data_IF_560995946449
#
_entry.id   IF_560995946449
#
_cell.length_a   1.000
_cell.length_b   1.000
_cell.length_c   1.000
_cell.angle_alpha   90.00
_cell.angle_beta   90.00
_cell.angle_gamma   90.00
#
_symmetry.space_group_name_H-M   'P 1'
#
loop_
_entity.id
_entity.type
_entity.pdbx_description
1 polymer ?
#
# COMPACT_ATOMS: atom_id res chain seq x y z
N UNK A 1 3.49 -22.32 70.77
CA UNK A 1 2.33 -21.27 70.76
C UNK A 1 1.72 -21.33 69.34
N UNK A 2 0.81 -22.43 69.39
CA UNK A 2 0.27 -23.23 67.55
C UNK A 2 -1.00 -22.88 68.04
N UNK A 3 -1.76 -22.26 67.54
CA UNK A 3 -3.15 -22.32 67.28
C UNK A 3 -3.42 -22.34 65.41
N UNK A 4 -4.17 -23.08 65.83
CA UNK A 4 -4.76 -23.33 64.45
C UNK A 4 -6.66 -22.59 64.41
N UNK A 5 -7.13 -22.48 63.22
CA UNK A 5 -8.31 -21.94 63.13
C UNK A 5 -8.93 -22.98 62.08
N UNK A 6 -9.47 -23.86 63.04
CA UNK A 6 -10.46 -24.70 62.20
C UNK A 6 -12.43 -24.53 62.99
N UNK A 7 -13.10 -24.68 61.37
CA UNK A 7 -14.59 -24.27 61.67
C UNK A 7 -15.25 -24.71 60.09
N UNK A 8 -15.24 -25.40 59.35
CA UNK A 8 -16.28 -26.26 60.10
C UNK A 8 -18.04 -25.81 59.12
N UNK A 9 -18.11 -27.21 58.36
CA UNK A 9 -20.12 -27.42 58.20
C UNK A 9 -20.62 -27.02 56.61
N UNK A 10 -20.09 -27.47 55.42
CA UNK A 10 -21.63 -27.84 54.54
C UNK A 10 -22.68 -28.82 55.50
N UNK A 11 -23.61 -28.80 54.85
CA UNK A 11 -24.52 -29.30 53.79
C UNK A 11 -25.85 -28.63 53.12
N UNK A 12 -26.39 -28.65 52.10
CA UNK A 12 -27.64 -29.20 51.78
C UNK A 12 -28.16 -28.13 50.61
N UNK A 13 -28.50 -28.40 49.28
CA UNK A 13 -29.01 -29.65 48.85
C UNK A 13 -30.26 -29.29 47.42
N UNK A 14 -30.36 -30.05 46.81
CA UNK A 14 -31.37 -30.07 45.44
C UNK A 14 -31.90 -28.91 44.69
N UNK A 15 -31.67 -29.01 43.38
CA UNK A 15 -33.44 -29.16 42.81
C UNK A 15 -32.86 -29.76 41.19
N UNK A 16 -32.81 -30.86 41.44
CA UNK A 16 -32.90 -31.41 39.70
C UNK A 16 -34.26 -31.31 39.59
N UNK A 17 -34.55 -31.59 37.80
CA UNK A 17 -35.70 -32.07 36.85
C UNK A 17 -36.74 -31.19 36.66
N UNK A 18 -37.25 -31.02 35.87
CA UNK A 18 -37.74 -32.67 34.72
C UNK A 18 -37.32 -31.84 33.28
N UNK A 19 -37.31 -33.52 32.81
CA UNK A 19 -37.80 -33.46 31.27
C UNK A 19 -39.02 -33.63 30.87
N UNK A 20 -39.07 -32.91 30.00
CA UNK A 20 -40.59 -32.91 29.22
C UNK A 20 -40.29 -34.08 27.58
N UNK A 21 -41.14 -34.67 27.63
CA UNK A 21 -41.31 -35.54 26.81
C UNK A 21 -42.30 -35.51 25.92
N UNK A 22 -42.04 -35.76 24.37
CA UNK A 22 -43.40 -36.36 23.98
C UNK A 22 -44.36 -35.31 23.11
N UNK A 23 -44.27 -34.82 21.90
CA UNK A 23 -45.36 -35.08 21.10
C UNK A 23 -44.76 -35.33 19.91
N UNK A 24 -44.97 -36.54 19.25
CA UNK A 24 -45.46 -37.17 17.94
C UNK A 24 -45.82 -36.58 17.19
N UNK A 25 -46.29 -35.29 16.19
CA UNK A 25 -46.98 -35.79 15.13
C UNK A 25 -46.35 -35.84 13.95
N UNK A 26 -47.35 -37.35 13.41
CA UNK A 26 -47.35 -38.14 12.14
C UNK A 26 -47.07 -37.32 11.37
N UNK A 27 -46.31 -38.05 10.14
CA UNK A 27 -46.42 -37.88 8.54
C UNK A 27 -47.35 -37.02 7.96
N UNK A 28 -47.35 -35.89 7.57
CA UNK A 28 -47.68 -35.25 6.08
C UNK A 28 -46.79 -35.03 4.91
N UNK A 29 -46.71 -36.46 3.77
CA UNK A 29 -46.15 -36.14 2.80
C UNK A 29 -47.00 -35.16 2.03
N UNK A 30 -46.32 -33.93 1.72
CA UNK A 30 -46.53 -33.45 0.88
C UNK A 30 -45.71 -33.29 -0.39
N UNK A 31 -46.20 -33.81 -1.48
CA UNK A 31 -44.99 -33.91 -2.91
C UNK A 31 -45.44 -32.58 -3.51
N UNK A 32 -44.73 -31.65 -3.46
CA UNK A 32 -45.02 -30.99 -4.60
C UNK A 32 -43.49 -30.38 -5.03
N UNK A 33 -43.00 -30.74 -5.97
CA UNK A 33 -41.89 -30.48 -6.13
C UNK A 33 -42.23 -29.61 -7.27
N UNK A 34 -42.30 -28.45 -7.02
CA UNK A 34 -42.40 -27.30 -7.63
C UNK A 34 -40.97 -26.76 -8.09
N UNK A 35 -39.87 -27.45 -8.96
CA UNK A 35 -38.52 -26.74 -9.51
C UNK A 35 -38.59 -25.80 -9.95
N UNK A 36 -38.72 -24.31 -9.56
CA UNK A 36 -39.34 -23.04 -10.58
C UNK A 36 -38.50 -23.65 -11.25
N UNK A 37 -39.09 -23.66 -13.03
CA UNK A 37 -38.25 -23.37 -13.92
C UNK A 37 -37.83 -22.32 -14.73
N UNK A 38 -37.56 -21.25 -13.94
CA UNK A 38 -36.73 -20.07 -14.49
C UNK A 38 -34.80 -20.21 -14.13
N UNK A 39 -34.30 -21.30 -13.70
CA UNK A 39 -33.67 -21.56 -12.91
C UNK A 39 -32.58 -22.25 -14.15
N UNK A 40 -33.54 -22.97 -14.71
CA UNK A 40 -32.81 -23.63 -16.79
C UNK A 40 -32.31 -22.72 -17.19
N UNK A 41 -33.16 -21.85 -17.93
CA UNK A 41 -32.60 -20.80 -18.75
C UNK A 41 -31.53 -20.29 -18.86
N UNK A 42 -31.19 -19.62 -17.50
CA UNK A 42 -30.12 -19.40 -17.31
C UNK A 42 -28.33 -19.81 -17.39
N UNK A 43 -28.58 -21.37 -17.07
CA UNK A 43 -27.70 -22.40 -17.24
C UNK A 43 -27.73 -22.70 -18.83
N UNK A 44 -28.87 -22.98 -19.86
CA UNK A 44 -28.69 -23.51 -20.91
C UNK A 44 -27.73 -22.17 -21.67
N UNK A 45 -28.17 -21.18 -21.66
CA UNK A 45 -27.51 -19.65 -22.38
C UNK A 45 -25.92 -19.51 -21.98
N UNK A 46 -25.75 -19.62 -20.77
CA UNK A 46 -24.08 -20.38 -20.37
C UNK A 46 -23.61 -21.30 -21.24
N UNK A 47 -24.55 -22.63 -21.42
CA UNK A 47 -23.14 -23.03 -21.62
C UNK A 47 -23.33 -23.36 -23.06
N UNK A 48 -24.16 -22.78 -24.41
CA UNK A 48 -23.80 -22.23 -25.56
C UNK A 48 -22.67 -21.08 -25.14
N UNK A 49 -23.11 -19.86 -24.76
CA UNK A 49 -21.72 -19.53 -24.85
C UNK A 49 -20.12 -19.91 -24.02
N UNK A 50 -20.57 -20.47 -23.38
CA UNK A 50 -19.01 -21.63 -22.98
C UNK A 50 -18.77 -22.59 -24.35
N UNK A 51 -19.27 -22.75 -25.20
CA UNK A 51 -19.10 -23.67 -26.27
C UNK A 51 -19.24 -22.91 -27.60
N UNK A 52 -19.44 -21.71 -27.45
CA UNK A 52 -18.88 -20.59 -28.63
C UNK A 52 -17.49 -19.94 -28.46
N UNK A 53 -17.17 -19.17 -27.03
CA UNK A 53 -16.12 -19.37 -26.76
C UNK A 53 -14.50 -20.46 -26.92
N UNK A 54 -15.05 -21.61 -26.89
CA UNK A 54 -13.93 -22.59 -27.36
C UNK A 54 -13.70 -22.90 -28.14
N UNK A 55 -15.01 -22.82 -29.10
CA UNK A 55 -14.76 -23.07 -30.56
C UNK A 55 -14.38 -21.84 -31.40
N UNK A 56 -14.27 -20.35 -30.59
CA UNK A 56 -13.43 -19.23 -31.42
C UNK A 56 -12.38 -19.48 -31.04
N UNK A 57 -11.88 -20.35 -29.71
CA UNK A 57 -10.69 -19.99 -29.32
C UNK A 57 -9.56 -20.77 -29.94
N UNK A 58 -10.61 -22.41 -30.67
CA UNK A 58 -9.89 -23.42 -31.26
C UNK A 58 -9.50 -22.61 -32.93
N UNK A 59 -11.14 -22.05 -33.29
CA UNK A 59 -10.23 -21.38 -34.62
C UNK A 59 -9.23 -20.02 -34.42
N UNK A 60 -9.44 -19.50 -33.57
CA UNK A 60 -8.48 -18.68 -33.44
C UNK A 60 -6.61 -18.78 -33.39
N UNK A 61 -6.05 -20.58 -32.66
CA UNK A 61 -5.40 -21.17 -32.58
C UNK A 61 -4.99 -21.76 -33.96
N UNK A 62 -5.79 -22.32 -34.61
CA UNK A 62 -5.36 -23.04 -35.67
C UNK A 62 -5.56 -22.27 -37.46
N UNK A 63 -5.69 -21.21 -36.93
CA UNK A 63 -5.76 -20.20 -38.58
C UNK A 63 -4.60 -19.36 -38.27
N UNK A 64 -3.98 -19.09 -37.71
CA UNK A 64 -2.59 -17.84 -37.38
C UNK A 64 -1.19 -18.47 -38.24
N UNK A 65 -1.36 -19.15 -39.62
CA UNK A 65 -0.39 -19.26 -40.52
C UNK A 65 -0.25 -17.51 -41.09
N UNK A 66 0.77 -16.84 -40.10
CA UNK A 66 1.98 -15.40 -40.95
C UNK A 66 3.34 -16.28 -40.74
N UNK A 67 4.09 -15.82 -41.63
CA UNK A 67 5.12 -15.83 -41.77
C UNK A 67 5.68 -14.77 -41.25
N UNK A 68 6.67 -14.22 -40.34
CA UNK A 68 7.56 -13.17 -40.62
C UNK A 68 8.71 -13.86 -39.84
N UNK A 69 9.67 -13.58 -40.53
CA UNK A 69 11.37 -13.62 -40.11
C UNK A 69 11.67 -12.95 -38.98
N UNK A 70 12.08 -13.23 -37.66
CA UNK A 70 13.76 -13.53 -37.03
C UNK A 70 14.12 -12.19 -36.38
N UNK A 71 14.16 -11.54 -35.31
CA UNK A 71 15.24 -11.30 -34.84
C UNK A 71 14.63 -11.36 -32.77
N UNK A 72 15.52 -11.66 -31.82
CA UNK A 72 15.61 -11.71 -30.80
C UNK A 72 14.76 -12.21 -29.78
N UNK A 73 15.26 -13.99 -29.60
CA UNK A 73 14.80 -14.94 -28.60
C UNK A 73 15.14 -14.24 -27.31
N UNK A 74 13.75 -13.98 -26.42
CA UNK A 74 14.66 -13.95 -24.84
C UNK A 74 12.81 -14.25 -24.15
N UNK A 75 12.24 -15.13 -24.47
CA UNK A 75 11.51 -15.91 -22.80
C UNK A 75 12.19 -16.78 -22.31
N UNK A 76 12.37 -16.82 -21.02
CA UNK A 76 12.98 -17.56 -20.58
C UNK A 76 12.15 -17.67 -18.88
N UNK A 77 11.04 -18.72 -18.76
CA UNK A 77 10.71 -18.63 -17.18
C UNK A 77 11.30 -19.17 -16.58
N UNK A 78 12.27 -18.50 -15.47
CA UNK A 78 13.11 -18.64 -14.51
C UNK A 78 13.30 -20.12 -14.97
N UNK A 79 14.96 -20.45 -15.42
CA UNK A 79 15.52 -21.46 -14.95
C UNK A 79 16.03 -21.14 -13.74
N UNK A 80 16.09 -22.28 -13.09
CA UNK A 80 17.12 -22.43 -12.08
C UNK A 80 18.44 -23.20 -12.57
N UNK A 81 19.43 -22.37 -11.68
CA UNK A 81 20.68 -22.50 -12.21
C UNK A 81 20.89 -23.69 -10.74
N UNK A 82 20.79 -25.56 -10.70
CA UNK A 82 21.59 -25.99 -9.51
C UNK A 82 23.03 -25.65 -9.94
N UNK A 83 23.33 -24.89 -9.86
CA UNK A 83 25.32 -24.74 -9.39
C UNK A 83 25.41 -25.51 -8.20
N UNK A 84 25.97 -26.88 -8.42
CA UNK A 84 27.12 -27.53 -7.30
C UNK A 84 27.95 -26.75 -7.21
N UNK A 85 28.26 -25.57 -5.95
CA UNK A 85 29.08 -25.53 -5.88
C UNK A 85 30.34 -25.56 -4.93
N UNK A 86 31.59 -25.83 -4.88
CA UNK A 86 32.49 -26.98 -4.45
C UNK A 86 32.98 -26.21 -3.05
N UNK A 87 32.39 -26.61 -1.99
CA UNK A 87 33.24 -25.67 -0.67
C UNK A 87 34.70 -25.82 -0.91
N UNK A 88 35.47 -24.47 -0.95
CA UNK A 88 36.63 -23.97 -0.94
C UNK A 88 36.62 -23.00 0.50
N UNK A 89 37.14 -23.62 2.02
CA UNK A 89 37.86 -22.27 2.94
C UNK A 89 38.87 -22.11 2.93
N UNK A 90 39.05 -20.87 2.06
CA UNK A 90 40.55 -19.96 2.27
C UNK A 90 40.06 -19.29 3.51
N UNK A 91 40.26 -19.93 4.47
CA UNK A 91 40.33 -18.33 5.68
C UNK A 91 41.34 -17.61 5.42
N UNK A 92 41.35 -16.27 5.26
CA UNK A 92 41.97 -15.08 5.81
C UNK A 92 41.98 -14.96 7.04
N UNK A 93 43.14 -14.33 7.81
CA UNK A 93 42.50 -13.80 9.00
C UNK A 93 42.14 -12.27 9.53
N UNK A 94 41.64 -11.90 10.48
CA UNK A 94 41.23 -10.96 10.96
C UNK A 94 42.23 -10.24 11.44
N UNK A 95 42.09 -9.10 11.12
CA UNK A 95 43.19 -7.76 11.67
C UNK A 95 43.14 -7.85 13.10
N UNK A 96 43.64 -7.51 14.06
CA UNK A 96 43.46 -6.97 15.39
C UNK A 96 43.13 -5.55 15.67
N UNK A 97 42.54 -5.08 16.32
CA UNK A 97 42.20 -3.59 16.99
C UNK A 97 43.85 -2.72 17.34
N UNK A 98 44.01 -1.55 16.66
CA UNK A 98 45.05 -0.78 16.91
C UNK A 98 44.35 0.31 17.98
N UNK A 99 45.12 0.57 19.21
CA UNK A 99 44.32 1.27 20.15
C UNK A 99 44.02 2.86 19.79
N UNK A 100 43.29 3.19 20.46
CA UNK A 100 42.64 4.54 20.20
C UNK A 100 43.45 5.88 21.15
N UNK A 101 43.92 6.51 20.20
CA UNK A 101 44.62 7.69 20.89
C UNK A 101 43.90 8.89 21.21
N UNK A 102 43.88 8.91 22.28
CA UNK A 102 43.15 10.01 22.89
C UNK A 102 43.60 11.54 22.04
N UNK A 103 42.49 12.40 21.80
CA UNK A 103 42.42 13.53 21.30
C UNK A 103 41.62 14.37 21.97
N UNK A 104 42.37 15.28 23.14
CA UNK A 104 42.19 16.20 24.25
C UNK A 104 42.03 17.44 23.43
N UNK A 105 40.64 17.99 23.55
CA UNK A 105 39.84 19.27 23.20
C UNK A 105 40.82 20.33 23.61
N UNK A 106 41.65 21.30 22.53
CA UNK A 106 42.27 22.55 23.06
C UNK A 106 40.50 23.40 23.92
N UNK A 107 41.23 24.44 24.48
CA UNK A 107 39.88 25.43 24.86
C UNK A 107 40.19 26.95 23.87
N UNK A 108 39.48 27.61 24.48
CA UNK A 108 39.72 28.92 24.39
C UNK A 108 39.04 29.86 23.11
N UNK A 109 38.10 31.45 23.25
CA UNK A 109 38.12 31.56 24.05
C UNK A 109 36.49 32.50 23.84
N UNK A 110 36.38 33.30 25.14
CA UNK A 110 34.77 33.55 25.46
C UNK A 110 34.84 35.53 24.45
N UNK A 111 33.51 35.27 24.11
CA UNK A 111 32.68 36.80 23.89
C UNK A 111 33.60 38.12 23.90
N UNK A 112 33.33 39.38 23.17
CA UNK A 112 32.92 40.76 23.81
C UNK A 112 31.47 40.53 23.68
N UNK A 113 30.57 41.00 24.64
CA UNK A 113 29.37 41.46 24.95
C UNK A 113 29.40 42.78 24.25
N UNK A 114 28.04 43.34 23.77
CA UNK A 114 27.28 44.59 23.17
C UNK A 114 25.87 44.35 23.69
N UNK A 115 25.91 45.68 24.08
CA UNK A 115 24.61 46.19 24.96
C UNK A 115 23.25 46.96 23.93
N UNK A 116 22.34 46.85 24.57
CA UNK A 116 21.09 46.64 23.87
C UNK A 116 20.49 48.35 23.72
N UNK A 117 20.20 48.25 22.49
CA UNK A 117 19.91 49.74 22.45
C UNK A 117 19.49 50.05 20.61
N UNK A 118 17.80 50.29 20.36
CA UNK A 118 17.53 51.42 19.14
C UNK A 118 17.63 50.81 17.88
N UNK A 119 16.00 50.52 18.02
CA UNK A 119 15.53 50.55 16.62
C UNK A 119 15.27 51.79 15.83
N UNK A 120 15.59 51.80 14.56
CA UNK A 120 15.09 52.83 13.78
C UNK A 120 13.73 52.82 13.11
N UNK A 121 12.64 53.70 13.44
CA UNK A 121 11.27 54.04 12.70
C UNK A 121 11.41 53.60 11.01
N UNK A 122 10.84 52.53 11.02
CA UNK A 122 9.79 52.42 9.53
C UNK A 122 8.63 53.57 9.14
N UNK A 123 8.88 54.53 8.75
CA UNK A 123 7.46 55.24 8.34
C UNK A 123 6.81 54.64 7.55
N UNK A 124 5.59 54.22 8.17
CA UNK A 124 4.69 54.06 6.97
C UNK A 124 4.43 54.97 6.08
N UNK A 125 4.44 54.58 5.08
CA UNK A 125 4.06 55.51 3.62
C UNK A 125 2.86 54.36 3.39
N UNK A 126 1.97 54.43 2.78
CA UNK A 126 0.51 54.23 2.53
C UNK A 126 1.15 53.80 0.90
N UNK A 127 1.63 52.58 0.58
CA UNK A 127 1.16 52.40 -0.95
C UNK A 127 0.12 51.82 -1.72
N UNK A 128 -0.41 52.36 -1.99
CA UNK A 128 -2.23 52.91 -2.77
C UNK A 128 -1.27 52.06 -4.08
N UNK A 129 -2.25 50.86 -4.51
CA UNK A 129 -2.37 50.22 -6.11
C UNK A 129 -0.96 49.21 -5.96
N UNK A 130 -1.34 47.72 -5.31
CA UNK A 130 -1.55 46.86 -6.14
C UNK A 130 -2.95 46.23 -6.33
N UNK A 131 -2.76 46.20 -7.65
CA UNK A 131 -3.80 45.37 -8.36
C UNK A 131 -4.46 44.08 -7.84
N UNK A 132 -5.47 43.95 -7.69
CA UNK A 132 -6.09 42.64 -7.43
C UNK A 132 -5.43 41.34 -7.97
N UNK A 133 -4.64 40.50 -7.17
CA UNK A 133 -4.13 39.19 -7.09
C UNK A 133 -5.36 38.82 -7.93
N UNK A 134 -5.50 38.66 -9.39
CA UNK A 134 -6.06 37.45 -10.12
C UNK A 134 -6.17 36.36 -9.46
N UNK A 135 -7.27 35.71 -8.47
CA UNK A 135 -6.70 33.90 -8.37
C UNK A 135 -6.12 33.29 -9.12
N UNK A 136 -5.36 33.06 -9.16
CA UNK A 136 -4.64 32.20 -9.96
C UNK A 136 -4.79 30.52 -10.01
N UNK A 137 -5.37 30.71 -11.59
CA UNK A 137 -5.95 29.51 -11.65
C UNK A 137 -5.47 28.36 -12.26
N UNK A 138 -4.91 27.35 -11.02
CA UNK A 138 -3.70 26.65 -10.77
C UNK A 138 -4.49 25.52 -12.11
N UNK A 139 -3.29 25.17 -13.37
CA UNK A 139 -3.79 24.21 -14.25
C UNK A 139 -3.95 22.58 -13.58
N UNK A 140 -4.98 21.95 -14.30
CA UNK A 140 -5.48 20.26 -13.90
C UNK A 140 -3.91 19.82 -13.28
N UNK A 141 -2.89 20.16 -14.44
CA UNK A 141 -1.86 19.36 -13.55
C UNK A 141 -0.92 20.05 -12.37
N UNK A 142 -1.40 21.08 -12.07
CA UNK A 142 -0.33 22.11 -11.37
C UNK A 142 -1.00 21.23 -10.11
N UNK A 143 -2.05 21.12 -9.39
CA UNK A 143 -3.46 20.83 -8.84
C UNK A 143 -2.75 19.50 -8.48
N UNK A 144 -3.10 18.54 -9.43
CA UNK A 144 -2.29 17.24 -9.24
C UNK A 144 -1.09 16.88 -8.86
N UNK A 145 -0.22 17.72 -9.44
CA UNK A 145 1.16 18.06 -8.64
C UNK A 145 1.51 18.14 -6.99
N UNK A 146 0.79 19.14 -6.45
CA UNK A 146 0.34 19.89 -5.60
C UNK A 146 -0.19 18.66 -4.55
N UNK A 147 -1.21 18.01 -4.75
CA UNK A 147 -2.06 17.60 -4.42
C UNK A 147 -0.85 15.85 -3.98
N UNK A 148 -0.37 15.72 -4.69
CA UNK A 148 0.52 14.14 -5.13
C UNK A 148 1.36 14.47 -3.95
N UNK A 149 2.53 15.79 -4.33
CA UNK A 149 3.81 15.99 -3.60
C UNK A 149 3.29 16.11 -1.55
N UNK A 150 1.69 16.33 -1.85
CA UNK A 150 1.28 16.88 -0.29
C UNK A 150 1.15 15.14 0.38
N UNK A 151 0.42 14.41 -0.41
CA UNK A 151 0.37 13.03 0.04
C UNK A 151 1.48 12.23 0.21
N UNK A 152 2.49 13.01 -0.66
CA UNK A 152 4.29 12.00 -0.71
C UNK A 152 4.55 12.15 0.42
N UNK A 153 4.48 13.18 0.53
CA UNK A 153 5.47 13.72 2.16
C UNK A 153 4.02 13.48 3.27
N UNK A 154 3.40 13.19 3.58
CA UNK A 154 1.93 12.33 4.85
C UNK A 154 2.47 10.90 4.72
N UNK A 155 3.17 10.26 3.78
CA UNK A 155 3.74 9.02 4.11
C UNK A 155 4.83 8.89 4.61
N UNK A 156 5.96 10.09 3.33
CA UNK A 156 6.88 9.85 3.64
C UNK A 156 7.76 11.17 4.09
N UNK A 157 8.13 12.11 5.38
CA UNK A 157 8.18 13.30 5.54
C UNK A 157 9.63 13.27 5.10
N UNK A 158 10.40 12.63 5.14
CA UNK A 158 12.14 13.11 4.61
C UNK A 158 12.52 12.97 3.19
N UNK A 159 11.50 12.74 2.39
CA UNK A 159 12.09 12.78 0.92
C UNK A 159 10.91 11.95 -0.05
N UNK A 160 10.12 13.72 -0.55
CA UNK A 160 9.02 13.37 -1.53
C UNK A 160 9.84 13.70 -3.16
N UNK A 161 9.50 12.65 -3.87
CA UNK A 161 10.56 12.97 -5.15
C UNK A 161 9.57 13.48 -6.12
N UNK A 162 10.31 14.85 -7.03
CA UNK A 162 9.70 15.32 -8.14
C UNK A 162 9.42 14.41 -9.43
N UNK A 163 8.22 14.38 -9.11
CA UNK A 163 7.06 13.83 -10.08
C UNK A 163 7.72 15.00 -11.78
N UNK A 164 7.52 13.64 -12.70
CA UNK A 164 8.09 14.33 -13.71
C UNK A 164 6.69 14.33 -15.39
N UNK A 165 7.04 15.42 -15.92
CA UNK A 165 5.59 15.46 -16.40
C UNK A 165 4.53 14.40 -17.06
N UNK A 166 5.24 13.34 -17.14
CA UNK A 166 4.54 12.15 -17.89
C UNK A 166 4.47 11.22 -17.07
N UNK A 167 5.30 11.16 -15.62
CA UNK A 167 4.30 10.45 -14.50
C UNK A 167 3.26 11.14 -14.20
N UNK A 168 2.84 12.89 -14.23
CA UNK A 168 1.93 13.58 -13.68
C UNK A 168 0.30 13.25 -14.61
N UNK A 169 0.93 13.15 -16.15
CA UNK A 169 -0.14 12.85 -16.92
C UNK A 169 -0.65 11.23 -16.53
N UNK A 170 -0.15 10.14 -15.88
CA UNK A 170 -0.16 9.38 -16.02
C UNK A 170 -1.09 9.10 -14.64
N UNK A 171 -0.50 9.55 -13.60
CA UNK A 171 -1.48 10.02 -12.31
C UNK A 171 -2.94 10.69 -12.24
N UNK A 172 -3.11 11.64 -13.27
CA UNK A 172 -4.29 12.39 -13.45
C UNK A 172 -5.28 11.41 -14.17
N UNK A 173 -4.66 10.60 -15.82
CA UNK A 173 -5.87 9.10 -16.35
C UNK A 173 -6.07 8.67 -14.99
N UNK A 174 -5.40 7.99 -14.30
CA UNK A 174 -5.59 7.29 -12.90
C UNK A 174 -6.87 7.79 -12.15
N UNK A 175 -6.28 9.10 -11.88
CA UNK A 175 -7.93 10.12 -11.03
C UNK A 175 -8.70 9.51 -11.65
N UNK A 176 -8.54 10.20 -12.72
CA UNK A 176 -10.39 10.24 -13.38
C UNK A 176 -10.99 9.13 -13.53
N UNK A 177 -10.34 7.95 -13.34
CA UNK A 177 -10.96 6.56 -13.18
C UNK A 177 -12.13 6.60 -11.81
N UNK A 178 -11.28 7.40 -10.92
CA UNK A 178 -12.19 7.51 -9.51
C UNK A 178 -13.22 8.79 -9.15
N UNK A 179 -13.10 9.57 -10.39
CA UNK A 179 -14.43 11.19 -10.34
C UNK A 179 -15.41 10.25 -10.15
N UNK A 180 -15.95 11.40 -9.03
CA UNK A 180 -17.41 10.77 -8.97
C UNK A 180 -17.78 9.43 -8.37
N UNK A 181 -17.03 8.77 -8.09
CA UNK A 181 -16.66 7.43 -7.06
C UNK A 181 -17.76 7.16 -5.92
N UNK A 182 -18.56 6.93 -5.84
CA UNK A 182 -19.73 6.99 -4.77
C UNK A 182 -19.10 5.68 -3.56
N UNK A 183 -18.72 4.90 -4.36
CA UNK A 183 -17.59 3.64 -3.44
C UNK A 183 -16.65 4.30 -2.76
N UNK A 184 -15.75 5.18 -3.57
CA UNK A 184 -14.68 5.88 -2.87
C UNK A 184 -14.65 7.01 -1.64
N UNK A 185 -15.53 7.25 -2.10
CA UNK A 185 -16.25 8.36 -1.03
C UNK A 185 -17.16 7.83 0.00
N UNK A 186 -17.43 6.37 0.36
CA UNK A 186 -18.29 6.06 1.12
C UNK A 186 -17.07 5.59 1.93
N UNK A 187 -16.20 4.82 1.71
CA UNK A 187 -14.86 3.96 1.72
C UNK A 187 -13.61 5.34 2.66
N UNK A 188 -13.64 6.62 2.10
CA UNK A 188 -13.11 7.38 2.81
C UNK A 188 -13.87 7.80 4.26
N UNK A 189 -14.91 8.12 3.89
CA UNK A 189 -15.33 8.17 5.36
C UNK A 189 -15.81 7.28 6.29
N UNK A 190 -15.47 5.90 5.85
CA UNK A 190 -15.41 4.57 6.78
C UNK A 190 -13.68 4.72 7.14
N UNK A 191 -12.88 5.27 6.50
CA UNK A 191 -11.64 5.48 6.99
C UNK A 191 -11.77 6.43 8.12
N UNK A 192 -11.88 7.54 7.92
CA UNK A 192 -12.25 8.20 8.73
C UNK A 192 -13.07 8.38 9.81
N UNK A 193 -14.02 6.97 10.32
CA UNK A 193 -14.81 7.15 11.36
C UNK A 193 -14.34 5.76 12.37
N UNK A 194 -13.12 5.00 11.18
CA UNK A 194 -12.35 4.34 11.98
C UNK A 194 -10.84 4.48 11.65
N UNK A 195 -10.42 5.61 12.32
CA UNK A 195 -9.33 6.07 12.21
C UNK A 195 -8.58 5.74 13.33
N UNK A 196 -8.62 5.67 14.39
CA UNK A 196 -8.01 5.08 15.58
C UNK A 196 -8.01 3.68 15.55
N UNK A 197 -8.36 3.27 15.00
CA UNK A 197 -8.68 1.86 15.00
C UNK A 197 -7.06 1.32 13.97
N UNK A 198 -7.03 2.36 12.49
CA UNK A 198 -6.05 2.07 11.74
C UNK A 198 -5.05 2.82 12.54
N UNK A 199 -4.74 3.81 13.07
CA UNK A 199 -3.72 3.97 13.76
C UNK A 199 -3.01 3.09 14.58
N UNK A 200 -3.84 2.84 15.27
CA UNK A 200 -3.50 1.41 16.29
C UNK A 200 -2.94 0.34 15.73
N UNK A 201 -3.51 -0.24 14.01
CA UNK A 201 -3.23 -1.39 13.28
C UNK A 201 -2.11 -0.68 12.74
N UNK A 202 -1.55 0.82 12.26
CA UNK A 202 -0.38 0.97 12.03
C UNK A 202 0.90 0.69 12.47
N UNK A 203 0.08 1.43 13.91
CA UNK A 203 1.02 1.22 14.85
C UNK A 203 2.23 -0.23 15.61
N UNK A 204 1.32 -1.42 15.01
CA UNK A 204 1.87 -2.45 15.55
C UNK A 204 3.13 -3.00 14.70
N UNK A 205 3.33 -2.38 13.36
CA UNK A 205 4.16 -2.63 12.26
C UNK A 205 4.85 -1.14 12.08
N UNK A 206 4.73 -0.48 13.25
CA UNK A 206 5.38 1.50 12.86
C UNK A 206 5.31 1.57 11.38
N UNK A 207 4.50 1.23 10.81
CA UNK A 207 3.87 2.03 9.79
C UNK A 207 2.80 3.65 9.89
N UNK A 208 2.63 4.25 9.41
CA UNK A 208 2.19 5.76 9.18
C UNK A 208 0.42 5.20 8.86
N UNK A 209 0.02 5.90 9.91
CA UNK A 209 -1.34 5.57 10.01
C UNK A 209 -2.05 5.61 7.94
N UNK A 210 -1.53 7.07 7.77
CA UNK A 210 -2.32 7.62 6.07
C UNK A 210 -1.31 6.89 5.54
N UNK A 211 -0.41 5.71 5.35
CA UNK A 211 -0.03 5.23 4.12
C UNK A 211 -1.02 3.88 4.41
N UNK A 212 -1.28 3.00 5.63
CA UNK A 212 -2.10 1.87 5.48
C UNK A 212 -3.06 1.92 5.44
N UNK A 213 -4.27 3.24 6.08
CA UNK A 213 -5.46 4.09 4.95
C UNK A 213 -5.62 3.89 3.42
N UNK A 214 -4.60 4.04 3.60
CA UNK A 214 -4.88 4.95 1.55
C UNK A 214 -4.18 3.77 0.84
N UNK A 215 -3.27 2.38 1.51
CA UNK A 215 -3.04 1.33 1.04
C UNK A 215 -4.39 0.59 0.70
N UNK A 216 -5.16 0.44 2.15
CA UNK A 216 -6.40 -0.37 2.26
C UNK A 216 -7.91 -0.06 0.93
N UNK A 217 -7.71 1.85 1.23
CA UNK A 217 -8.24 2.52 0.30
C UNK A 217 -8.25 2.07 -1.27
N UNK A 218 -6.81 1.75 -1.88
CA UNK A 218 -6.43 1.46 -2.77
C UNK A 218 -6.20 -0.04 -3.27
N UNK A 219 -6.74 -1.17 -2.10
CA UNK A 219 -6.97 -2.10 -2.24
C UNK A 219 -8.66 -2.79 -2.83
N UNK A 220 -9.06 -1.60 -2.11
CA UNK A 220 -10.69 -1.55 -2.64
C UNK A 220 -10.81 -1.01 -3.68
N UNK A 221 -10.66 -0.14 -4.23
CA UNK A 221 -11.15 0.58 -5.31
C UNK A 221 -11.79 1.05 -5.36
N UNK A 222 -13.04 0.97 -6.41
CA UNK A 222 -13.81 1.26 -6.47
C UNK A 222 -15.32 0.43 -6.21
N UNK A 223 -14.37 -0.93 -5.03
CA UNK A 223 -15.91 -1.25 -4.42
C UNK A 223 -16.01 -0.68 -3.06
N UNK A 224 -16.93 -1.01 -2.42
CA UNK A 224 -16.99 -0.52 -1.30
C UNK A 224 -16.77 -1.68 -0.10
N UNK A 225 -16.26 -1.05 0.90
CA UNK A 225 -15.76 -2.24 1.82
C UNK A 225 -15.18 -1.75 3.18
N UNK A 226 -15.13 -2.39 4.41
CA UNK A 226 -14.68 -1.86 5.32
C UNK A 226 -12.85 -1.76 5.36
N UNK A 227 -12.71 -0.54 5.17
CA UNK A 227 -11.02 -0.16 4.97
C UNK A 227 -10.45 -0.40 6.24
N UNK A 228 -10.90 -0.05 8.06
CA UNK A 228 -9.78 -0.71 8.79
C UNK A 228 -9.88 -2.73 8.81
N UNK A 229 -11.03 -3.48 8.61
CA UNK A 229 -10.64 -4.42 7.64
C UNK A 229 -10.02 -5.18 6.83
N UNK A 230 -10.30 -4.26 5.87
CA UNK A 230 -8.90 -4.13 4.75
C UNK A 230 -7.58 -3.78 5.33
N UNK A 231 -7.02 -3.04 6.17
CA UNK A 231 -6.14 -2.62 6.66
C UNK A 231 -5.39 -3.92 7.27
N UNK A 232 -6.45 -4.21 8.38
CA UNK A 232 -5.86 -5.58 8.87
C UNK A 232 -5.22 -6.69 8.58
N UNK A 233 -5.88 -7.01 7.23
CA UNK A 233 -5.90 -8.10 6.34
C UNK A 233 -4.47 -7.99 5.43
N UNK A 234 -3.66 -6.38 5.18
CA UNK A 234 -2.82 -6.32 4.37
C UNK A 234 -1.34 -5.65 5.81
N UNK A 235 -1.74 -5.62 6.90
CA UNK A 235 -0.57 -5.00 7.25
C UNK A 235 0.36 -6.05 7.86
N UNK A 236 0.49 -7.09 8.16
CA UNK A 236 1.08 -8.36 8.20
C UNK A 236 2.29 -8.43 7.01
N UNK A 237 1.34 -8.76 5.65
CA UNK A 237 2.32 -8.22 4.19
C UNK A 237 2.91 -7.37 4.03
N UNK A 238 2.15 -6.21 4.21
CA UNK A 238 2.86 -4.87 4.24
C UNK A 238 4.52 -4.68 5.00
N UNK A 239 4.16 -5.21 6.23
CA UNK A 239 5.05 -5.21 6.94
C UNK A 239 6.31 -5.92 6.95
N UNK A 240 6.40 -7.18 6.49
CA UNK A 240 7.24 -8.10 5.96
C UNK A 240 8.10 -7.54 4.62
N UNK A 241 7.08 -6.44 3.08
CA UNK A 241 7.43 -6.22 2.53
C UNK A 241 8.58 -4.76 2.78
N UNK A 242 8.20 -3.76 3.55
CA UNK A 242 8.75 -3.31 4.33
C UNK A 242 10.29 -3.39 5.19
N UNK A 243 10.13 -4.87 5.61
CA UNK A 243 11.24 -5.26 6.11
C UNK A 243 12.52 -5.67 5.26
N UNK A 244 11.49 -6.81 4.32
CA UNK A 244 12.93 -7.77 3.48
C UNK A 244 12.97 -7.23 2.48
N UNK A 245 12.53 -5.93 1.76
CA UNK A 245 12.63 -5.42 0.54
C UNK A 245 13.52 -4.43 1.19
N UNK A 246 13.68 -3.78 2.22
CA UNK A 246 14.28 -2.60 2.72
C UNK A 246 13.00 -1.14 2.01
N UNK A 247 12.34 -1.63 1.81
CA UNK A 247 11.47 -0.37 1.52
C UNK A 247 10.49 0.35 2.55
N UNK A 248 11.64 0.71 3.46
CA UNK A 248 11.10 1.71 4.83
C UNK A 248 10.39 2.92 4.30
N UNK A 249 9.76 3.44 5.07
CA UNK A 249 8.72 4.57 5.08
C UNK A 249 9.77 5.67 5.13
N UNK A 250 10.94 5.89 4.89
CA UNK A 250 12.20 6.61 4.51
C UNK A 250 11.86 7.91 3.72
N UNK A 251 11.13 7.34 2.13
CA UNK A 251 11.06 8.12 1.12
C UNK A 251 9.68 7.65 0.84
N UNK A 252 9.47 8.61 0.02
CA UNK A 252 8.10 8.32 -1.09
C UNK A 252 7.89 7.11 -2.00
N UNK A 253 8.86 7.04 -2.77
CA UNK A 253 9.94 6.01 -3.65
C UNK A 253 8.97 4.65 -3.17
N UNK A 254 10.53 4.47 -1.42
CA UNK A 254 9.99 3.35 -0.80
C UNK A 254 8.57 2.92 -0.93
N UNK A 255 7.97 3.94 0.00
CA UNK A 255 6.42 3.72 0.32
C UNK A 255 5.85 3.29 -0.55
N UNK A 256 5.87 3.76 -2.34
CA UNK A 256 5.01 3.07 -3.26
C UNK A 256 5.75 1.78 -3.96
N UNK A 257 7.38 1.59 -3.81
CA UNK A 257 7.79 0.35 -3.72
C UNK A 257 7.21 -0.82 -2.95
N UNK A 258 7.16 -0.65 -1.78
CA UNK A 258 6.17 -1.46 -0.84
C UNK A 258 4.75 -1.53 -0.77
N UNK A 259 4.08 -0.90 -1.62
CA UNK A 259 2.83 -0.90 -2.21
C UNK A 259 3.07 -2.29 -3.81
N UNK A 260 3.94 -1.52 -4.36
CA UNK A 260 4.02 -2.50 -5.55
C UNK A 260 4.48 -3.93 -5.49
N UNK A 261 4.68 -3.93 -4.45
CA UNK A 261 5.74 -5.29 -3.37
C UNK A 261 4.57 -6.11 -3.26
N UNK A 262 3.78 -5.63 -2.57
CA UNK A 262 2.48 -6.33 -1.61
C UNK A 262 2.01 -7.86 -2.57
N UNK A 263 2.07 -8.07 -3.68
CA UNK A 263 1.97 -9.28 -4.21
C UNK A 263 3.17 -10.09 -3.80
N UNK A 264 4.12 -9.51 -3.72
CA UNK A 264 5.50 -10.28 -3.85
C UNK A 264 5.61 -10.67 -2.51
N UNK A 265 5.09 -9.92 -1.46
CA UNK A 265 4.58 -10.62 -0.21
C UNK A 265 3.43 -11.47 0.37
N UNK A 266 2.52 -11.38 -0.38
CA UNK A 266 1.35 -12.04 -0.15
C UNK A 266 1.69 -13.69 -0.92
N UNK A 267 3.21 -13.53 -2.06
CA UNK A 267 3.90 -14.86 -2.47
C UNK A 267 5.42 -15.68 -1.35
N UNK A 268 5.78 -14.34 -0.54
CA UNK A 268 6.47 -15.10 0.08
C UNK A 268 7.93 -14.88 -0.60
N UNK A 269 7.74 -13.94 -1.00
CA UNK A 269 8.80 -13.80 -1.96
C UNK A 269 9.65 -12.57 -2.28
N UNK A 270 9.53 -11.80 -1.03
CA UNK A 270 10.30 -10.50 -0.48
C UNK A 270 11.77 -10.56 -1.11
N UNK A 271 12.76 -11.83 -0.04
CA UNK A 271 13.61 -11.27 -0.30
C UNK A 271 14.81 -11.58 -1.90
N UNK A 272 13.82 -12.30 -2.73
CA UNK A 272 14.52 -12.48 -4.15
C UNK A 272 13.80 -11.08 -4.99
N UNK A 273 12.68 -10.65 -4.15
CA UNK A 273 12.89 -9.37 -4.89
C UNK A 273 13.32 -8.12 -4.20
N UNK A 274 14.13 -8.06 -3.33
CA UNK A 274 15.58 -7.42 -2.91
C UNK A 274 16.45 -8.13 -3.46
N UNK A 275 16.85 -8.84 -3.98
CA UNK A 275 18.08 -9.60 -4.36
C UNK A 275 18.09 -9.48 -5.90
N UNK A 276 17.41 -9.16 -6.36
CA UNK A 276 16.68 -8.66 -7.72
C UNK A 276 16.85 -7.16 -8.26
N UNK A 277 16.84 -6.37 -7.12
CA UNK A 277 16.81 -5.05 -7.17
C UNK A 277 17.86 -4.76 -6.61
N UNK A 278 18.75 -5.10 -5.85
CA UNK A 278 20.72 -5.09 -5.67
C UNK A 278 21.49 -5.80 -6.68
N UNK A 279 21.59 -6.32 -7.15
CA UNK A 279 21.39 -6.53 -8.88
C UNK A 279 21.39 -5.70 -9.95
N UNK A 280 19.98 -5.50 -9.98
CA UNK A 280 20.00 -4.11 -10.91
C UNK A 280 20.60 -2.82 -10.24
N UNK A 281 21.07 -2.99 -9.04
CA UNK A 281 21.79 -1.56 -8.51
C UNK A 281 23.52 -1.89 -8.78
N UNK A 282 24.20 -3.17 -8.50
CA UNK A 282 25.55 -3.26 -9.28
C UNK A 282 25.70 -3.13 -10.44
N UNK A 283 24.62 -3.88 -11.80
CA UNK A 283 24.62 -3.77 -13.23
C UNK A 283 24.65 -2.42 -13.83
N UNK A 284 23.52 -1.64 -12.95
CA UNK A 284 22.88 -0.29 -13.80
C UNK A 284 24.03 0.84 -13.46
N UNK A 285 24.15 1.79 -14.66
CA UNK A 285 25.07 3.11 -14.09
C UNK A 285 23.70 3.72 -13.50
N UNK A 286 22.98 3.65 -13.17
CA UNK A 286 21.71 4.75 -12.70
C UNK A 286 21.76 4.72 -10.85
N UNK A 287 21.76 5.10 -10.59
CA UNK A 287 21.66 5.52 -8.45
C UNK A 287 20.87 4.71 -8.33
N UNK A 288 21.12 4.11 -7.14
CA UNK A 288 20.27 3.25 -6.49
C UNK A 288 18.82 3.89 -6.47
N UNK A 289 19.22 4.88 -5.74
CA UNK A 289 17.27 6.00 -5.56
C UNK A 289 16.55 6.00 -6.93
N UNK A 290 17.10 5.95 -8.50
CA UNK A 290 16.52 5.88 -9.25
C UNK A 290 16.00 4.55 -9.18
N UNK A 291 16.85 3.57 -9.36
CA UNK A 291 16.41 2.51 -9.46
C UNK A 291 15.13 1.80 -8.84
N UNK A 292 15.35 1.80 -7.87
CA UNK A 292 14.02 2.08 -6.26
C UNK A 292 12.89 2.93 -6.76
N UNK A 293 12.60 3.25 -7.94
CA UNK A 293 11.27 3.47 -8.29
C UNK A 293 10.21 2.81 -9.14
N UNK A 294 8.74 2.75 -8.60
CA UNK A 294 8.02 2.11 -9.26
C UNK A 294 8.18 2.73 -11.21
N UNK A 295 8.75 3.58 -11.43
CA UNK A 295 8.85 3.49 -12.46
C UNK A 295 9.91 3.30 -13.31
N UNK A 296 11.18 3.08 -12.94
CA UNK A 296 12.25 2.56 -12.94
C UNK A 296 11.36 0.83 -13.55
N UNK A 297 11.52 0.35 -12.22
CA UNK A 297 11.05 -1.05 -12.14
C UNK A 297 10.48 -1.64 -13.15
N UNK A 298 8.99 -0.65 -13.77
CA UNK A 298 8.09 -0.53 -14.50
C UNK A 298 9.11 -0.92 -16.22
N UNK A 299 9.39 0.22 -16.09
CA UNK A 299 10.21 0.18 -17.10
C UNK A 299 10.98 -0.87 -17.97
N UNK A 300 11.88 -1.54 -17.06
CA UNK A 300 12.59 -2.81 -17.11
C UNK A 300 11.98 -3.83 -16.96
N UNK A 301 10.68 -4.05 -16.88
CA UNK A 301 9.94 -4.93 -16.43
C UNK A 301 9.79 -5.95 -15.65
N UNK A 302 11.20 -5.21 -14.43
CA UNK A 302 10.99 -5.91 -13.16
C UNK A 302 10.06 -6.35 -12.17
N UNK A 303 8.62 -5.01 -12.32
CA UNK A 303 7.36 -5.36 -11.77
C UNK A 303 6.56 -5.57 -12.69
N UNK A 304 5.36 -6.47 -12.47
CA UNK A 304 4.10 -6.44 -13.66
C UNK A 304 3.01 -5.23 -13.72
N UNK A 305 2.36 -4.91 -14.35
CA UNK A 305 1.65 -4.30 -14.71
C UNK A 305 0.54 -4.32 -13.40
N UNK A 306 0.18 -5.47 -13.09
CA UNK A 306 -0.25 -5.11 -11.58
C UNK A 306 -0.01 -4.84 -10.26
N UNK A 307 1.67 -4.95 -10.55
CA UNK A 307 2.43 -3.98 -9.50
C UNK A 307 2.41 -2.88 -9.64
N UNK A 308 2.37 -2.53 -10.86
CA UNK A 308 2.41 -1.11 -11.13
C UNK A 308 1.35 -0.51 -10.76
N UNK A 309 0.09 -0.57 -11.27
CA UNK A 309 -1.46 -0.43 -11.01
C UNK A 309 -2.02 -0.60 -9.79
N UNK A 310 -1.21 -1.29 -8.76
CA UNK A 310 -1.70 -1.09 -7.47
C UNK A 310 -0.83 0.13 -7.09
N UNK A 311 0.28 0.07 -7.61
CA UNK A 311 1.15 1.23 -6.99
C UNK A 311 0.38 2.99 -7.23
N UNK A 312 0.14 2.68 -8.84
CA UNK A 312 -0.58 3.98 -9.35
C UNK A 312 -2.02 4.32 -8.78
N UNK A 313 -2.53 3.24 -8.09
CA UNK A 313 -3.66 3.48 -7.69
C UNK A 313 -3.71 3.99 -6.26
N UNK A 314 -2.85 3.47 -5.48
CA UNK A 314 -2.75 4.01 -4.38
C UNK A 314 -2.05 5.54 -4.51
N UNK A 315 -1.55 5.91 -5.01
CA UNK A 315 -1.00 7.54 -5.27
C UNK A 315 -1.82 8.07 -6.05
N UNK A 316 -2.51 7.81 -6.82
CA UNK A 316 -4.00 8.26 -7.32
C UNK A 316 -5.23 8.45 -6.42
N UNK A 317 -5.22 7.39 -5.20
CA UNK A 317 -6.53 7.72 -4.24
C UNK A 317 -5.68 8.31 -3.33
N UNK A 318 -4.26 8.78 -2.91
CA UNK A 318 -3.64 9.06 -1.98
C UNK A 318 -3.86 10.92 -2.53
N UNK A 319 -3.32 11.41 -3.71
CA UNK A 319 -3.68 12.21 -3.89
C UNK A 319 -5.04 13.18 -4.18
N UNK A 320 -5.81 12.21 -4.59
CA UNK A 320 -7.58 12.13 -4.16
C UNK A 320 -7.87 12.94 -2.52
N UNK A 321 -7.01 12.09 -1.80
CA UNK A 321 -7.63 12.24 -0.39
C UNK A 321 -7.25 13.50 0.21
N UNK A 322 -5.93 13.99 -0.13
CA UNK A 322 -5.92 15.19 -0.06
C UNK A 322 -6.98 16.74 -0.49
N UNK A 323 -7.80 16.29 -1.76
CA UNK A 323 -8.69 17.52 -1.93
C UNK A 323 -9.89 16.49 -2.50
N UNK A 324 -10.31 15.90 -1.81
CA UNK A 324 -11.45 15.08 -2.13
C UNK A 324 -12.36 15.60 -3.42
N UNK A 325 -13.35 16.76 -3.00
CA UNK A 325 -13.85 17.49 -3.63
C UNK A 325 -13.74 18.06 -4.63
N UNK A 326 -12.28 18.77 -4.82
CA UNK A 326 -11.83 18.86 -5.83
C UNK A 326 -11.74 17.99 -6.96
N UNK A 327 -11.60 16.75 -7.14
CA UNK A 327 -11.55 15.29 -7.90
C UNK A 327 -13.27 15.10 -8.01
N UNK A 328 -14.08 15.46 -7.57
CA UNK A 328 -15.50 14.99 -7.45
C UNK A 328 -15.81 14.02 -6.67
N UNK A 329 -14.70 13.56 -6.03
CA UNK A 329 -15.53 12.73 -4.89
C UNK A 329 -16.13 13.60 -3.22
N UNK A 330 -17.84 13.54 -3.19
CA UNK A 330 -18.07 14.16 -2.29
C UNK A 330 -17.80 13.79 -0.83
N UNK A 331 -16.62 13.88 -0.61
CA UNK A 331 -16.13 13.42 0.69
C UNK A 331 -15.26 14.61 1.48
N UNK A 332 -15.16 14.81 2.84
CA UNK A 332 -14.14 15.14 3.75
C UNK A 332 -12.88 14.81 3.36
N UNK A 333 -11.68 15.82 3.81
CA UNK A 333 -10.35 15.45 3.22
C UNK A 333 -9.94 14.24 4.31
N UNK A 334 -9.31 13.22 4.23
CA UNK A 334 -8.74 12.39 4.84
C UNK A 334 -7.39 12.60 5.57
N UNK A 335 -7.09 13.30 6.63
CA UNK A 335 -6.16 13.59 7.35
C UNK A 335 -6.04 12.63 8.76
N UNK A 336 -5.42 11.42 9.06
CA UNK A 336 -4.71 10.41 9.98
C UNK A 336 -3.37 10.69 10.18
N UNK A 337 -3.52 11.28 11.66
CA UNK A 337 -1.98 11.82 12.13
C UNK A 337 -1.53 10.50 13.18
#
# INVERSE_FOLDING_TARGET
EYDPIEEAAEPSSMTAAPASAGATVSSAVDDDSGISFKLFAVFAVSIVFFLLLALGAAAFFLGGKSKTETAGNYDDPIAIPNDDIPLDPTIEPSPEPVPADEVTPAPIPSQPTASPGQLPPITSTPDIDSPPKTPEVKTEGEKVEADALSFMRKIAPNDAPVLTGVQLSVIAAKIKQFQGSSALRSNIQNARSSSSDIALIASSKNMRPQFLATAALAQLGNRKGDVAATARSMIEVLGNVQREVGAGNESANDSLLTIAAYDVGQAGNERRFRDMISRLTQQSSNSPRQIRTIWFLKDKGKITNTQFEFALRFLAIGTITQNPKAYGVNAEVLALN
#
